data_IF_075433503426
#
_entry.id   IF_075433503426
#
_cell.length_a   1.000
_cell.length_b   1.000
_cell.length_c   1.000
_cell.angle_alpha   90.00
_cell.angle_beta   90.00
_cell.angle_gamma   90.00
#
_symmetry.space_group_name_H-M   'P 1'
#
loop_
_entity.id
_entity.type
_entity.pdbx_description
1 polymer ?
#
# COMPACT_ATOMS: atom_id res chain seq x y z
N UNK A 1 -2.81 -33.10 46.50
CA UNK A 1 -2.61 -33.21 44.86
C UNK A 1 -3.63 -33.57 44.35
N UNK A 2 -4.40 -32.87 43.34
CA UNK A 2 -4.98 -33.46 42.27
C UNK A 2 -6.94 -33.32 42.86
N UNK A 3 -7.44 -32.42 42.67
CA UNK A 3 -8.93 -31.98 42.42
C UNK A 3 -8.98 -32.09 40.79
N UNK A 4 -9.76 -33.07 40.59
CA UNK A 4 -10.46 -33.31 38.83
C UNK A 4 -12.06 -32.09 39.10
N UNK A 5 -12.29 -31.61 38.24
CA UNK A 5 -13.33 -31.03 38.12
C UNK A 5 -14.22 -31.20 37.33
N UNK A 6 -14.60 -32.22 37.06
CA UNK A 6 -16.17 -32.59 35.95
C UNK A 6 -17.19 -31.81 35.90
N UNK A 7 -17.13 -31.56 34.86
CA UNK A 7 -18.72 -31.01 34.13
C UNK A 7 -19.65 -30.97 35.13
N UNK A 8 -20.41 -29.84 34.85
CA UNK A 8 -21.94 -29.75 35.40
C UNK A 8 -22.82 -30.03 34.14
N UNK A 9 -23.90 -31.10 33.99
CA UNK A 9 -25.20 -31.14 33.94
C UNK A 9 -25.63 -30.49 32.35
N UNK A 10 -26.37 -31.29 31.57
CA UNK A 10 -27.17 -31.44 30.41
C UNK A 10 -28.49 -31.85 30.75
N UNK A 11 -29.43 -31.48 30.13
CA UNK A 11 -30.83 -31.76 30.18
C UNK A 11 -31.90 -30.93 30.62
N UNK A 12 -32.46 -30.13 30.28
CA UNK A 12 -34.46 -30.00 30.09
C UNK A 12 -35.01 -29.92 28.93
N UNK A 13 -35.46 -30.61 28.47
CA UNK A 13 -36.00 -31.01 26.85
C UNK A 13 -37.29 -31.05 27.96
N UNK A 14 -38.41 -29.92 27.18
CA UNK A 14 -39.27 -29.74 27.14
C UNK A 14 -40.22 -30.08 25.53
N UNK A 15 -41.22 -30.92 25.74
CA UNK A 15 -41.87 -31.26 24.72
C UNK A 15 -43.52 -30.48 24.57
N UNK A 16 -43.85 -29.99 23.70
CA UNK A 16 -45.33 -29.61 23.58
C UNK A 16 -45.94 -30.05 21.89
N UNK A 17 -46.83 -30.55 21.79
CA UNK A 17 -47.28 -30.78 21.06
C UNK A 17 -47.72 -30.76 19.45
N UNK A 18 -47.57 -31.26 18.37
CA UNK A 18 -47.79 -30.86 16.82
C UNK A 18 -49.47 -30.51 16.54
N UNK A 19 -49.99 -29.47 16.04
CA UNK A 19 -50.91 -29.18 15.57
C UNK A 19 -50.72 -29.10 14.00
N UNK A 20 -51.38 -29.98 13.41
CA UNK A 20 -51.37 -30.04 11.56
C UNK A 20 -52.34 -29.16 11.40
N UNK A 21 -51.59 -28.35 9.83
CA UNK A 21 -52.59 -27.12 9.34
C UNK A 21 -52.37 -27.87 7.83
N UNK A 22 -53.22 -27.61 6.99
CA UNK A 22 -53.10 -28.30 5.87
C UNK A 22 -52.46 -27.24 4.87
N UNK A 23 -51.75 -27.37 3.60
CA UNK A 23 -51.27 -26.59 2.60
C UNK A 23 -52.32 -25.66 1.73
N UNK A 24 -52.20 -24.48 1.57
CA UNK A 24 -52.34 -23.30 0.99
C UNK A 24 -51.68 -23.02 -0.17
N UNK A 25 -52.31 -23.28 -1.62
CA UNK A 25 -51.62 -22.52 -2.91
C UNK A 25 -50.11 -21.92 -2.74
N UNK A 26 -49.92 -22.05 -4.20
CA UNK A 26 -48.51 -21.51 -4.30
C UNK A 26 -49.09 -20.45 -5.33
N UNK A 27 -48.76 -19.38 -5.42
CA UNK A 27 -48.99 -18.32 -6.50
C UNK A 27 -47.01 -17.44 -6.40
N UNK A 28 -46.78 -16.98 -7.69
CA UNK A 28 -45.07 -16.30 -7.46
C UNK A 28 -45.67 -14.95 -7.28
N UNK A 29 -45.60 -14.40 -6.48
CA UNK A 29 -45.57 -12.97 -6.20
C UNK A 29 -43.79 -13.02 -6.50
N UNK A 30 -43.45 -12.11 -7.73
CA UNK A 30 -42.37 -11.65 -7.76
C UNK A 30 -41.22 -10.59 -6.90
N UNK A 31 -40.73 -10.85 -5.88
CA UNK A 31 -40.70 -9.76 -4.52
C UNK A 31 -39.44 -9.17 -5.72
N UNK A 32 -40.25 -7.62 -6.21
CA UNK A 32 -39.16 -6.66 -6.64
C UNK A 32 -38.03 -6.45 -5.47
N UNK A 33 -37.07 -6.86 -5.44
CA UNK A 33 -35.96 -5.78 -4.80
C UNK A 33 -36.03 -4.39 -4.35
N UNK A 34 -35.55 -3.83 -2.95
CA UNK A 34 -35.42 -2.42 -2.71
C UNK A 34 -34.84 -1.75 -3.71
N UNK A 35 -35.63 -0.51 -4.53
CA UNK A 35 -35.02 0.25 -5.52
C UNK A 35 -34.00 1.17 -4.77
N UNK A 36 -32.67 0.72 -4.77
CA UNK A 36 -31.68 2.08 -4.10
C UNK A 36 -31.87 2.99 -4.60
N UNK A 37 -32.46 4.56 -3.97
CA UNK A 37 -31.91 5.41 -4.29
C UNK A 37 -31.07 5.86 -4.77
N UNK A 38 -31.75 6.78 -6.13
CA UNK A 38 -30.38 7.02 -6.85
C UNK A 38 -30.26 8.50 -6.48
N UNK A 39 -28.63 7.98 -6.19
CA UNK A 39 -27.70 9.09 -5.28
C UNK A 39 -27.69 10.17 -6.96
N UNK A 40 -28.12 11.91 -6.59
CA UNK A 40 -27.73 12.61 -7.53
C UNK A 40 -26.73 12.85 -8.03
N UNK A 41 -26.71 13.23 -9.27
CA UNK A 41 -25.41 13.47 -9.96
C UNK A 41 -24.60 14.49 -9.44
N UNK A 42 -25.11 15.23 -8.63
CA UNK A 42 -23.68 16.15 -7.56
C UNK A 42 -22.81 15.26 -7.17
N UNK A 43 -23.32 14.37 -6.01
CA UNK A 43 -22.17 13.34 -5.60
C UNK A 43 -21.48 12.20 -6.41
N UNK A 44 -21.84 12.43 -7.18
CA UNK A 44 -21.07 11.03 -8.40
C UNK A 44 -20.00 12.19 -9.33
N UNK A 45 -20.10 13.70 -9.23
CA UNK A 45 -19.26 14.58 -9.47
C UNK A 45 -18.00 14.89 -8.53
N UNK A 46 -18.63 14.35 -7.12
CA UNK A 46 -17.55 15.14 -6.30
C UNK A 46 -16.47 13.32 -5.67
N UNK A 47 -17.15 12.40 -6.16
CA UNK A 47 -15.92 11.29 -6.16
C UNK A 47 -15.25 11.21 -7.92
N UNK A 48 -15.20 11.92 -8.33
CA UNK A 48 -14.75 12.07 -9.75
C UNK A 48 -13.41 13.07 -9.76
N UNK A 49 -13.10 14.25 -8.79
CA UNK A 49 -12.23 14.88 -8.86
C UNK A 49 -11.02 14.91 -8.22
N UNK A 50 -10.88 13.72 -7.33
CA UNK A 50 -9.58 13.10 -6.53
C UNK A 50 -8.43 12.83 -7.29
N UNK A 51 -8.40 13.84 -7.42
CA UNK A 51 -7.01 14.11 -8.56
C UNK A 51 -7.08 13.58 -10.03
N UNK A 52 -7.51 14.28 -10.73
CA UNK A 52 -7.32 14.31 -12.05
C UNK A 52 -5.62 14.04 -12.10
N UNK A 53 -5.70 12.40 -12.95
CA UNK A 53 -4.16 11.91 -13.58
C UNK A 53 -4.08 13.45 -15.10
N UNK A 54 -2.67 13.77 -14.72
CA UNK A 54 -2.70 14.43 -16.31
C UNK A 54 -2.58 13.71 -17.31
N UNK A 55 -3.15 13.69 -18.64
CA UNK A 55 -3.73 12.62 -18.95
C UNK A 55 -1.91 12.65 -20.21
N UNK A 56 -1.33 11.47 -20.18
CA UNK A 56 -0.33 11.04 -20.50
C UNK A 56 0.27 9.56 -20.30
N UNK A 57 0.71 8.06 -20.74
CA UNK A 57 0.87 6.93 -20.36
C UNK A 57 1.71 7.04 -18.86
N UNK A 58 0.66 7.08 -17.77
CA UNK A 58 1.66 7.26 -16.31
C UNK A 58 2.75 6.15 -16.26
N UNK A 59 3.77 7.09 -16.47
CA UNK A 59 5.26 6.95 -15.43
C UNK A 59 5.51 5.85 -14.48
N UNK A 60 3.97 5.64 -14.02
CA UNK A 60 3.85 4.75 -12.36
C UNK A 60 3.44 3.83 -12.62
N UNK A 61 4.29 2.62 -12.05
CA UNK A 61 3.46 1.31 -12.58
C UNK A 61 2.28 1.21 -11.08
N UNK A 62 1.42 0.83 -11.20
CA UNK A 62 0.07 0.75 -10.42
C UNK A 62 0.37 -0.96 -9.88
N UNK A 63 0.79 -0.92 -8.80
CA UNK A 63 0.45 -2.07 -7.94
C UNK A 63 -0.94 -3.11 -7.87
N UNK A 64 -0.43 -4.59 -8.01
CA UNK A 64 -1.64 -5.33 -8.48
C UNK A 64 -2.29 -6.27 -8.16
N UNK A 65 -1.69 -5.73 -6.30
CA UNK A 65 -2.15 -6.53 -5.49
C UNK A 65 -2.42 -5.60 -3.77
N UNK A 66 -2.84 -5.41 -2.82
CA UNK A 66 -2.82 -4.75 -1.47
C UNK A 66 -1.76 -4.45 -0.69
N UNK A 67 -0.64 -5.98 -0.90
CA UNK A 67 0.46 -5.85 0.25
C UNK A 67 1.80 -5.64 -0.67
N UNK A 68 1.18 -5.76 -2.02
CA UNK A 68 2.97 -5.29 -3.30
C UNK A 68 3.63 -4.05 -3.80
N UNK A 69 2.87 -3.05 -2.51
CA UNK A 69 3.21 -1.98 -3.05
C UNK A 69 4.86 -1.53 -2.60
N UNK A 70 6.13 -2.06 -2.26
CA UNK A 70 7.28 -2.24 -2.07
C UNK A 70 7.59 -2.90 -3.37
N UNK A 71 7.34 -3.95 -3.94
CA UNK A 71 7.25 -4.79 -5.29
C UNK A 71 7.14 -3.85 -6.51
N UNK A 72 6.25 -3.58 -6.53
CA UNK A 72 5.64 -2.22 -7.40
C UNK A 72 6.64 -1.10 -7.09
N UNK A 73 7.17 -0.56 -6.44
CA UNK A 73 8.27 0.69 -6.31
C UNK A 73 9.74 -0.04 -6.70
N UNK A 74 9.97 -1.33 -6.48
CA UNK A 74 10.84 -1.94 -6.97
C UNK A 74 10.82 -2.44 -8.22
N UNK A 75 9.98 -2.71 -9.20
CA UNK A 75 9.68 -2.86 -10.40
C UNK A 75 9.61 -1.33 -10.90
N UNK A 76 9.16 -0.32 -10.95
CA UNK A 76 9.22 1.25 -11.08
C UNK A 76 10.45 1.79 -11.09
N UNK A 77 11.27 1.22 -9.81
CA UNK A 77 12.39 1.79 -10.05
C UNK A 77 14.19 1.30 -11.05
N UNK A 78 13.47 -0.13 -11.42
CA UNK A 78 14.07 -1.35 -11.53
C UNK A 78 14.58 -0.30 -13.34
N UNK A 79 16.00 -0.45 -13.58
CA UNK A 79 16.44 -0.02 -14.62
C UNK A 79 15.74 -0.79 -16.20
N UNK A 80 15.02 -2.48 -15.92
CA UNK A 80 14.44 -2.83 -16.45
C UNK A 80 13.45 -3.19 -16.86
N UNK A 81 12.66 -2.39 -16.11
CA UNK A 81 11.10 -2.31 -16.02
C UNK A 81 10.74 -1.64 -17.85
N UNK A 82 9.67 -3.05 -18.42
CA UNK A 82 9.42 -2.80 -19.23
C UNK A 82 8.38 -1.56 -18.97
N UNK A 83 7.56 -0.69 -19.81
CA UNK A 83 6.66 -0.10 -20.04
C UNK A 83 5.23 -1.04 -20.10
N UNK A 84 5.02 -2.01 -20.15
CA UNK A 84 4.20 -3.32 -20.35
C UNK A 84 4.04 -3.26 -18.91
N UNK A 85 2.48 -3.19 -18.50
CA UNK A 85 1.66 -3.70 -17.60
C UNK A 85 1.89 -5.16 -16.99
N UNK A 86 2.40 -6.03 -18.14
CA UNK A 86 1.98 -7.22 -17.37
C UNK A 86 3.47 -7.94 -17.51
N UNK A 87 4.37 -7.22 -17.92
CA UNK A 87 5.83 -7.52 -17.62
C UNK A 87 6.12 -6.80 -16.18
N UNK A 88 5.30 -5.60 -16.15
CA UNK A 88 5.94 -5.53 -14.28
C UNK A 88 4.93 -6.44 -13.59
N UNK A 89 3.86 -6.56 -13.77
CA UNK A 89 3.01 -7.56 -12.72
C UNK A 89 3.87 -8.64 -12.77
N UNK A 90 4.25 -9.27 -13.68
CA UNK A 90 4.98 -10.30 -13.34
C UNK A 90 6.43 -10.29 -12.49
N UNK A 91 6.79 -8.95 -12.93
CA UNK A 91 8.48 -8.82 -11.90
C UNK A 91 7.47 -8.83 -10.73
N UNK A 92 6.94 -8.00 -9.90
CA UNK A 92 5.87 -7.93 -8.86
C UNK A 92 5.71 -9.06 -8.18
N UNK A 93 5.43 -9.63 -8.76
CA UNK A 93 4.88 -11.23 -8.18
C UNK A 93 5.90 -11.93 -8.22
N UNK A 94 7.17 -11.98 -8.93
CA UNK A 94 8.63 -12.38 -8.68
C UNK A 94 9.19 -12.02 -7.21
N UNK A 95 9.48 -10.57 -7.28
CA UNK A 95 10.26 -9.80 -6.44
C UNK A 95 8.87 -10.12 -4.74
N UNK A 96 7.56 -9.97 -4.83
CA UNK A 96 6.91 -10.86 -3.65
C UNK A 96 7.15 -12.13 -2.90
N UNK A 97 7.16 -12.85 -4.34
CA UNK A 97 7.07 -14.17 -3.87
C UNK A 97 8.69 -14.44 -3.59
N UNK A 98 9.84 -13.42 -3.56
CA UNK A 98 11.39 -13.82 -3.55
C UNK A 98 11.60 -13.71 -1.99
N UNK A 99 10.87 -12.22 -1.39
CA UNK A 99 11.38 -11.72 -0.97
C UNK A 99 10.50 -11.05 0.36
N UNK A 100 9.23 -11.48 0.16
CA UNK A 100 8.24 -11.37 1.12
C UNK A 100 7.49 -12.69 1.73
N UNK A 101 6.42 -12.84 2.92
CA UNK A 101 6.06 -14.09 2.93
C UNK A 101 4.10 -13.23 2.84
N UNK A 102 3.91 -12.29 1.74
CA UNK A 102 2.59 -11.99 1.08
C UNK A 102 1.76 -10.70 2.15
N UNK A 103 2.69 -10.50 3.74
CA UNK A 103 1.93 -9.71 4.53
C UNK A 103 2.00 -7.89 4.47
N UNK A 104 3.00 -7.47 3.18
CA UNK A 104 3.37 -6.27 2.68
C UNK A 104 5.14 -6.00 2.04
N UNK A 105 5.52 -5.36 2.59
CA UNK A 105 7.22 -5.00 2.06
C UNK A 105 7.89 -4.68 3.55
N UNK A 106 8.52 -4.67 4.58
CA UNK A 106 9.06 -4.18 5.25
C UNK A 106 10.28 -3.17 4.82
N UNK A 107 11.07 -2.45 5.35
CA UNK A 107 12.30 -1.49 5.33
C UNK A 107 13.61 -2.73 4.13
N UNK A 108 13.63 -3.64 5.28
CA UNK A 108 15.11 -4.69 4.48
C UNK A 108 14.38 -5.27 3.41
N UNK A 109 13.41 -5.55 3.56
CA UNK A 109 12.89 -7.30 2.19
C UNK A 109 12.82 -5.79 0.88
N UNK A 110 12.45 -4.61 1.07
CA UNK A 110 12.37 -3.73 -0.20
C UNK A 110 13.93 -3.48 -0.05
N UNK A 111 14.59 -3.01 0.58
CA UNK A 111 16.19 -3.00 -0.11
C UNK A 111 16.49 -4.31 -0.94
N UNK A 112 16.24 -5.56 -0.28
CA UNK A 112 16.86 -6.45 -0.88
C UNK A 112 16.13 -6.50 -2.65
N UNK A 113 14.80 -6.43 -2.59
CA UNK A 113 14.54 -6.02 -3.89
C UNK A 113 14.81 -5.42 -4.65
N UNK A 114 15.56 -4.00 -3.99
CA UNK A 114 16.15 -2.63 -4.73
C UNK A 114 17.40 -3.11 -5.28
N UNK A 115 18.11 -3.86 -4.31
CA UNK A 115 19.58 -4.33 -4.66
C UNK A 115 19.44 -5.76 -5.95
N UNK A 116 18.31 -6.63 -5.64
CA UNK A 116 18.32 -7.11 -6.38
C UNK A 116 17.66 -6.60 -7.92
N UNK A 117 17.66 -5.38 -8.21
CA UNK A 117 17.31 -4.72 -9.05
C UNK A 117 19.07 -3.63 -9.72
N UNK A 118 19.72 -3.79 -8.96
CA UNK A 118 21.07 -3.57 -9.25
C UNK A 118 20.58 -2.11 -8.85
N UNK A 119 19.96 -1.47 -7.47
CA UNK A 119 19.60 -0.23 -7.14
C UNK A 119 20.49 -0.66 -5.49
N UNK A 120 21.03 0.83 -5.84
CA UNK A 120 22.41 0.86 -4.10
C UNK A 120 21.22 1.53 -3.26
N UNK A 121 21.38 1.40 -1.89
CA UNK A 121 20.15 2.32 -0.90
C UNK A 121 21.46 2.42 -0.47
N UNK A 122 21.71 4.34 -0.65
CA UNK A 122 22.95 4.99 -0.38
C UNK A 122 22.74 5.46 0.95
N UNK A 123 21.23 5.64 1.80
CA UNK A 123 20.84 6.46 3.34
C UNK A 123 19.83 5.92 3.53
N UNK A 124 19.09 5.97 4.62
CA UNK A 124 17.83 5.32 5.41
C UNK A 124 17.86 6.06 6.60
N UNK A 125 16.65 7.18 6.76
CA UNK A 125 15.92 7.51 8.35
C UNK A 125 15.10 7.14 8.48
N UNK A 126 14.22 7.17 9.50
CA UNK A 126 13.10 6.93 10.05
C UNK A 126 12.16 8.11 10.30
N UNK A 127 12.57 9.03 9.76
CA UNK A 127 11.86 10.61 9.36
C UNK A 127 12.13 11.13 7.96
N UNK A 128 10.94 11.96 7.41
CA UNK A 128 11.45 12.57 6.32
C UNK A 128 12.77 13.66 6.21
N UNK A 129 14.05 13.30 5.56
CA UNK A 129 15.18 14.70 6.10
C UNK A 129 15.26 15.34 4.88
N UNK A 130 14.32 16.81 4.75
CA UNK A 130 13.89 17.31 3.62
C UNK A 130 15.51 17.87 3.04
N UNK A 131 16.57 18.26 3.76
CA UNK A 131 17.86 18.55 2.96
C UNK A 131 18.66 17.28 1.96
N UNK A 132 18.37 16.18 3.20
CA UNK A 132 18.87 14.83 2.30
C UNK A 132 18.32 14.44 1.01
N UNK A 133 16.51 14.76 0.75
CA UNK A 133 15.78 14.26 -0.07
C UNK A 133 16.41 15.35 -1.25
N UNK A 134 16.29 16.69 -0.84
CA UNK A 134 16.99 18.26 -1.56
C UNK A 134 18.46 17.65 -2.55
N UNK A 135 19.29 16.85 -1.98
CA UNK A 135 20.41 16.90 -2.20
C UNK A 135 20.21 15.46 -3.23
N UNK A 136 19.92 14.50 -2.52
CA UNK A 136 19.42 13.54 -3.35
C UNK A 136 19.20 13.61 -5.18
N UNK A 137 17.70 14.30 -5.01
CA UNK A 137 17.10 14.85 -6.05
C UNK A 137 17.75 15.81 -7.07
N UNK A 138 18.52 16.26 -6.63
CA UNK A 138 19.40 17.75 -7.51
C UNK A 138 20.81 16.26 -8.27
N UNK A 139 20.92 15.33 -7.67
CA UNK A 139 21.62 14.50 -7.44
C UNK A 139 21.18 13.69 -8.91
N UNK A 140 19.77 13.68 -8.94
CA UNK A 140 19.61 12.81 -10.26
C UNK A 140 18.96 11.42 -9.53
N UNK A 141 18.97 11.23 -8.04
CA UNK A 141 18.45 9.90 -6.87
C UNK A 141 17.48 10.09 -7.15
N UNK A 142 16.74 8.83 -6.44
CA UNK A 142 15.25 8.98 -6.01
C UNK A 142 15.34 8.18 -4.38
N UNK A 143 14.04 9.15 -3.78
CA UNK A 143 13.92 8.94 -2.47
C UNK A 143 12.50 7.91 -2.33
N UNK A 144 12.43 6.82 -1.33
CA UNK A 144 11.66 5.57 -1.27
C UNK A 144 10.95 6.62 -0.23
N UNK A 145 9.60 6.42 0.47
CA UNK A 145 9.52 6.69 1.57
C UNK A 145 7.59 6.20 2.04
N UNK A 146 7.89 5.60 3.32
CA UNK A 146 6.89 4.75 3.38
C UNK A 146 5.87 5.88 4.34
N UNK A 147 4.46 5.89 3.72
CA UNK A 147 3.41 7.34 4.26
C UNK A 147 1.95 6.27 4.60
N UNK A 148 1.69 7.32 5.67
CA UNK A 148 0.23 6.88 5.61
C UNK A 148 -0.53 7.72 5.08
N UNK A 149 -1.50 6.79 4.24
CA UNK A 149 -2.18 7.09 2.65
C UNK A 149 -3.51 7.77 2.93
N UNK A 150 -3.73 7.80 4.76
CA UNK A 150 -5.05 9.35 4.77
C UNK A 150 -4.16 10.45 5.01
N UNK A 151 -2.70 10.82 5.59
CA UNK A 151 -2.27 11.92 5.21
C UNK A 151 -1.99 12.73 4.47
N UNK A 152 -2.24 11.85 3.24
CA UNK A 152 -1.92 12.88 2.18
C UNK A 152 -3.65 12.72 0.80
N UNK A 153 -4.13 12.10 1.48
CA UNK A 153 -5.46 12.24 0.57
C UNK A 153 -6.50 13.46 1.04
N UNK A 154 -6.75 13.87 -0.08
CA UNK A 154 -7.66 14.66 -0.17
C UNK A 154 -9.12 14.00 0.23
N UNK A 155 -9.78 15.10 1.10
CA UNK A 155 -11.16 15.00 1.74
C UNK A 155 -11.44 13.18 1.84
N UNK A 156 -10.51 13.03 3.09
CA UNK A 156 -10.41 12.18 4.28
C UNK A 156 -10.16 12.82 5.32
N UNK A 157 -10.70 12.34 5.95
CA UNK A 157 -10.72 12.85 7.31
C UNK A 157 -8.79 12.64 7.92
N UNK A 158 -7.86 12.93 7.68
CA UNK A 158 -6.87 13.42 7.74
C UNK A 158 -6.23 12.77 9.51
N UNK A 159 -7.08 13.09 10.16
CA UNK A 159 -7.30 12.57 11.81
C UNK A 159 -6.70 10.75 11.79
N UNK A 160 -7.97 9.94 10.82
CA UNK A 160 -8.44 8.87 10.91
C UNK A 160 -7.16 8.27 9.57
N UNK A 161 -6.49 7.34 10.84
CA UNK A 161 -5.22 6.47 10.50
C UNK A 161 -5.52 5.56 8.91
N UNK A 162 -4.36 6.03 7.89
CA UNK A 162 -4.68 5.05 6.69
C UNK A 162 -3.32 3.86 7.06
N UNK A 163 -3.72 3.13 5.95
CA UNK A 163 -2.17 2.12 5.81
C UNK A 163 -1.13 2.23 5.43
N UNK A 164 -0.24 1.73 6.02
CA UNK A 164 1.37 2.25 5.35
C UNK A 164 1.54 1.64 4.53
N UNK A 165 2.25 2.40 3.19
CA UNK A 165 2.21 2.06 1.97
C UNK A 165 3.67 2.99 1.44
N UNK A 166 4.57 2.35 0.59
CA UNK A 166 5.50 3.13 -0.13
C UNK A 166 5.37 3.69 -1.16
N UNK A 167 5.86 4.52 -1.43
CA UNK A 167 5.75 6.00 -2.72
C UNK A 167 6.73 6.30 -3.26
N UNK A 168 7.41 6.42 -4.07
CA UNK A 168 8.64 7.38 -4.76
C UNK A 168 8.65 8.95 -5.18
N UNK A 169 9.43 9.34 -4.71
CA UNK A 169 9.55 10.94 -4.97
C UNK A 169 10.75 11.31 -5.51
N UNK A 170 10.48 11.61 -6.97
CA UNK A 170 11.40 11.60 -8.24
C UNK A 170 12.05 12.95 -8.42
N UNK A 171 11.66 14.07 -7.56
CA UNK A 171 11.37 15.46 -7.95
C UNK A 171 10.62 16.76 -7.16
N UNK A 172 10.77 17.65 -7.61
CA UNK A 172 9.91 18.84 -7.62
C UNK A 172 9.29 19.39 -8.52
N UNK A 173 8.48 20.00 -8.24
CA UNK A 173 7.23 20.69 -9.00
C UNK A 173 8.18 22.39 -9.03
N UNK A 174 7.60 23.20 -9.84
CA UNK A 174 8.02 24.17 -9.91
C UNK A 174 7.83 25.73 -8.49
N UNK A 175 6.96 24.93 -7.61
CA UNK A 175 6.59 25.55 -6.54
C UNK A 175 7.68 25.04 -5.16
N UNK A 176 8.15 24.12 -5.38
CA UNK A 176 9.19 23.58 -4.80
C UNK A 176 8.29 22.36 -3.99
N UNK A 177 7.22 21.73 -4.28
CA UNK A 177 6.59 20.90 -3.79
C UNK A 177 6.92 19.50 -4.20
N UNK A 178 7.14 18.19 -3.59
CA UNK A 178 7.64 17.09 -4.03
C UNK A 178 6.46 16.51 -5.09
N UNK A 179 7.53 15.95 -6.15
CA UNK A 179 6.75 15.19 -6.71
C UNK A 179 6.31 13.64 -6.44
N UNK A 180 5.37 13.47 -5.90
CA UNK A 180 5.49 11.62 -5.71
C UNK A 180 4.27 10.72 -6.53
N UNK A 181 4.97 9.30 -6.70
CA UNK A 181 4.64 8.67 -7.67
C UNK A 181 4.18 7.96 -6.76
N UNK A 182 2.61 7.31 -6.84
CA UNK A 182 1.88 6.45 -5.80
C UNK A 182 1.60 4.97 -6.52
N UNK A 183 2.03 4.04 -6.13
CA UNK A 183 1.89 3.06 -6.67
C UNK A 183 0.09 2.31 -6.11
N UNK A 184 0.00 2.83 -5.59
CA UNK A 184 -1.65 2.30 -5.21
C UNK A 184 -2.74 2.64 -5.84
N UNK A 185 -2.45 3.91 -6.69
CA UNK A 185 -3.55 4.67 -7.53
C UNK A 185 -2.89 4.57 -8.73
N UNK A 186 -1.60 4.21 -9.26
CA UNK A 186 -0.65 3.97 -10.79
C UNK A 186 -0.95 5.89 -10.88
N UNK A 187 -0.99 6.89 -10.50
CA UNK A 187 -1.04 7.98 -10.42
C UNK A 187 0.49 9.01 -9.87
N UNK A 188 0.77 10.28 -10.57
CA UNK A 188 1.47 11.01 -9.74
C UNK A 188 1.12 12.57 -9.28
N UNK A 189 1.08 12.49 -8.14
CA UNK A 189 0.96 14.10 -7.50
C UNK A 189 1.89 15.11 -6.67
N UNK A 190 1.75 16.10 -6.79
CA UNK A 190 2.58 17.23 -6.05
C UNK A 190 2.03 17.43 -4.77
N UNK A 191 2.97 16.96 -3.45
CA UNK A 191 2.72 17.68 -1.98
C UNK A 191 3.52 18.32 -1.60
N UNK A 192 3.39 19.31 -0.47
CA UNK A 192 4.78 20.16 0.10
C UNK A 192 5.21 19.29 1.40
N UNK A 193 6.84 20.08 1.57
CA UNK A 193 7.25 19.44 2.26
C UNK A 193 6.86 18.84 3.91
N UNK A 194 6.06 19.81 4.05
CA UNK A 194 5.54 19.43 5.51
C UNK A 194 4.17 18.22 5.57
N UNK A 195 3.24 18.02 4.25
CA UNK A 195 2.69 17.05 4.37
C UNK A 195 3.32 15.93 4.01
N UNK A 196 4.43 15.32 3.28
CA UNK A 196 5.04 14.32 3.54
C UNK A 196 6.17 14.03 4.59
N UNK A 197 6.31 15.09 5.27
CA UNK A 197 7.24 14.99 6.24
C UNK A 197 6.22 14.66 7.50
N UNK A 198 4.66 14.76 7.00
CA UNK A 198 3.98 14.70 8.57
C UNK A 198 3.31 13.53 8.25
N UNK A 199 2.94 12.84 6.96
CA UNK A 199 2.77 11.88 6.60
C UNK A 199 3.83 10.46 6.61
N UNK A 200 4.74 10.52 7.32
CA UNK A 200 5.98 10.03 7.09
C UNK A 200 6.05 9.52 8.41
N UNK A 201 6.03 11.24 9.50
CA UNK A 201 5.76 10.93 10.94
C UNK A 201 4.69 9.85 11.72
N UNK A 202 3.24 10.11 10.59
CA UNK A 202 2.21 9.11 11.06
C UNK A 202 2.77 7.94 10.62
N UNK A 203 2.97 7.40 9.75
CA UNK A 203 3.20 5.99 9.32
C UNK A 203 4.23 5.86 10.18
N UNK A 204 5.17 6.16 10.84
CA UNK A 204 6.07 5.77 12.05
C UNK A 204 5.33 5.50 13.38
N UNK A 205 4.79 6.61 13.51
CA UNK A 205 4.12 6.63 15.03
C UNK A 205 3.09 5.52 15.12
N UNK A 206 1.90 5.05 13.61
CA UNK A 206 0.88 4.42 14.02
C UNK A 206 1.36 2.94 13.42
N UNK A 207 2.47 2.69 12.52
CA UNK A 207 2.43 1.28 12.11
C UNK A 207 4.23 0.78 12.39
N UNK A 208 4.60 1.86 13.27
CA UNK A 208 6.08 0.92 13.96
C UNK A 208 7.38 0.97 13.11
N UNK A 209 7.18 1.60 12.07
CA UNK A 209 7.96 0.72 11.31
C UNK A 209 8.20 2.40 9.79
N UNK A 210 9.15 2.03 8.89
CA UNK A 210 9.37 2.60 7.76
C UNK A 210 10.11 3.93 7.62
N UNK A 211 9.87 5.15 7.11
CA UNK A 211 10.99 6.09 7.02
C UNK A 211 11.08 6.60 5.65
N UNK A 212 12.72 7.03 5.30
CA UNK A 212 12.85 7.02 4.04
C UNK A 212 13.66 6.10 3.64
N UNK A 213 14.13 5.97 2.48
CA UNK A 213 15.27 5.30 1.41
C UNK A 213 15.86 6.51 0.61
N UNK A 214 16.89 6.86 0.28
CA UNK A 214 17.45 7.32 -1.18
C UNK A 214 18.15 6.33 -1.64
N UNK A 215 17.68 5.80 -3.18
CA UNK A 215 18.16 4.76 -3.71
C UNK A 215 18.74 5.61 -5.29
N UNK A 216 19.41 5.16 -5.86
CA UNK A 216 20.24 5.28 -7.15
C UNK A 216 21.15 4.01 -7.45
N UNK A 217 21.61 4.17 -8.66
CA UNK A 217 22.63 3.14 -9.50
C UNK A 217 23.94 3.80 -8.33
N UNK A 218 24.26 2.35 -8.26
CA UNK A 218 25.92 2.01 -7.40
C UNK A 218 26.95 2.86 -8.26
N UNK A 219 28.34 2.91 -7.47
CA UNK A 219 29.20 4.39 -8.39
C UNK A 219 30.11 3.13 -9.08
N UNK A 220 30.00 1.98 -8.83
CA UNK A 220 30.65 0.83 -9.15
C UNK A 220 29.94 -0.32 -10.02
N UNK A 221 29.93 -1.24 -10.87
CA UNK A 221 29.60 -2.42 -10.64
C UNK A 221 29.11 -2.90 -9.58
N UNK A 222 28.50 -4.11 -8.75
CA UNK A 222 28.33 -4.16 -7.27
C UNK A 222 27.24 -5.66 -7.69
N UNK A 223 27.95 -6.78 -6.93
CA UNK A 223 26.63 -7.59 -6.93
C UNK A 223 25.74 -7.51 -6.12
N UNK A 224 24.91 -8.44 -6.01
CA UNK A 224 23.23 -8.19 -5.27
C UNK A 224 23.74 -8.35 -3.63
N UNK A 225 24.39 -9.54 -3.31
CA UNK A 225 25.23 -9.93 -2.12
C UNK A 225 25.51 -8.04 -1.56
N UNK A 226 27.07 -7.86 -2.13
CA UNK A 226 27.20 -6.56 -1.89
C UNK A 226 26.30 -5.21 -1.67
N UNK A 227 25.28 -5.49 -2.73
CA UNK A 227 24.09 -3.97 -2.35
C UNK A 227 23.47 -4.46 -1.26
N UNK A 228 23.21 -5.73 -0.99
CA UNK A 228 22.15 -5.93 -0.12
C UNK A 228 23.01 -5.54 1.28
N UNK A 229 24.51 -6.08 1.56
CA UNK A 229 25.05 -5.78 2.83
C UNK A 229 25.39 -4.75 3.57
N UNK A 230 25.62 -4.00 2.13
CA UNK A 230 25.36 -2.02 2.06
C UNK A 230 24.06 -1.66 2.60
N UNK A 231 22.58 -1.91 1.75
CA UNK A 231 21.51 -1.48 2.16
C UNK A 231 20.96 -1.92 3.75
N UNK A 232 21.55 -3.19 4.63
CA UNK A 232 21.40 -3.14 5.84
C UNK A 232 22.18 -1.83 7.00
N UNK A 233 23.46 -2.05 6.47
CA UNK A 233 24.08 -0.50 7.09
C UNK A 233 22.75 0.77 7.31
N UNK A 234 21.54 0.92 6.37
CA UNK A 234 20.75 2.21 6.07
C UNK A 234 19.36 1.53 6.45
N UNK A 235 19.30 0.39 6.85
CA UNK A 235 17.76 -0.10 7.69
C UNK A 235 17.24 -0.54 8.50
N UNK A 236 19.26 -0.90 9.32
CA UNK A 236 18.77 -0.89 11.02
C UNK A 236 17.23 0.08 11.08
N UNK A 237 17.31 1.37 11.14
CA UNK A 237 16.88 2.35 11.74
C UNK A 237 15.29 2.56 11.51
N UNK A 238 14.78 2.00 10.68
CA UNK A 238 13.85 1.64 10.01
C UNK A 238 12.39 0.79 10.38
N UNK A 239 12.83 0.03 11.51
CA UNK A 239 12.05 -0.46 12.17
C UNK A 239 11.73 -1.78 11.00
N UNK A 240 10.57 -2.78 11.47
CA UNK A 240 10.97 -4.10 10.94
C UNK A 240 9.20 -4.26 10.68
N UNK A 241 8.32 -3.61 10.78
CA UNK A 241 7.28 -3.81 9.87
C UNK A 241 6.48 -3.54 8.61
N UNK A 242 5.57 -4.46 8.13
CA UNK A 242 5.54 -3.84 6.75
C UNK A 242 4.58 -2.65 6.11
N UNK A 243 5.25 -2.22 5.34
CA UNK A 243 4.12 -1.48 4.47
C UNK A 243 3.24 -2.47 3.27
N UNK A 244 1.91 -2.60 3.54
CA UNK A 244 0.66 -3.72 3.38
C UNK A 244 -0.40 -3.20 3.37
N UNK A 245 -0.37 -1.49 3.99
CA UNK A 245 -1.81 -0.96 3.49
C UNK A 245 -2.38 -0.25 3.10
N UNK A 246 -2.30 -0.89 1.84
CA UNK A 246 -2.96 -0.05 0.45
C UNK A 246 -4.24 -0.13 0.38
N UNK A 247 -5.23 1.59 0.60
CA UNK A 247 -6.25 1.41 0.10
C UNK A 247 -6.87 0.89 -0.62
N UNK A 248 -6.51 0.01 -1.72
CA UNK A 248 -7.29 -0.98 -3.01
C UNK A 248 -8.05 -2.05 -2.34
N UNK A 249 -7.92 -2.40 -0.71
CA UNK A 249 -9.17 -3.33 -0.19
C UNK A 249 -10.49 -2.83 -0.82
N UNK A 250 -10.78 -1.68 -1.24
CA UNK A 250 -11.89 -1.09 -1.66
C UNK A 250 -12.30 -1.54 -3.16
N UNK A 251 -11.52 -1.33 -4.15
CA UNK A 251 -11.44 -2.18 -5.55
C UNK A 251 -11.03 -3.30 -5.57
N UNK A 252 -10.47 -3.95 -5.20
CA UNK A 252 -9.95 -6.06 -5.14
C UNK A 252 -10.77 -6.56 -4.95
N UNK A 253 -12.04 -5.99 -4.58
CA UNK A 253 -12.85 -7.11 -4.01
C UNK A 253 -14.51 -6.04 -4.49
N UNK A 254 -14.59 -7.20 -5.78
CA UNK A 254 -16.32 -7.31 -6.20
C UNK A 254 -15.99 -7.37 -7.55
N UNK A 255 -15.33 -9.16 -7.48
CA UNK A 255 -15.80 -9.92 -9.22
C UNK A 255 -16.18 -11.16 -8.87
N UNK A 256 -17.55 -10.97 -8.26
CA UNK A 256 -18.78 -12.36 -7.80
C UNK A 256 -18.77 -13.10 -9.57
N UNK A 257 -18.14 -14.30 -8.72
CA UNK A 257 -18.86 -15.31 -9.87
C UNK A 257 -20.14 -15.31 -9.78
#
# INVERSE_FOLDING_TARGET
MRVNLFQSIARLAETRPQQAAQPAATDPAQAQAPQQPAVPDIVARYFTDSFEPAAGASDVVKQTKDANCGAAVATMLSPTAGKDGAAAARKMDALESRFTDGGGTTPEELAKMLAHEGLEVKKGTSNFDMPSVNEALSRGQQVVVQVDTNRLATGVDSKVAGGSHWVVVDGMDDKGNYQVKDTNTGSRYSVSGQQIADSVGSAWELHQGGGMLVVGAPQSAMDEGTLVEKANLHTDVLGDTDGGGSRARGSFGRESS
#
